data_IF_291812454417
#
_entry.id   IF_291812454417
#
_cell.length_a   1.000
_cell.length_b   1.000
_cell.length_c   1.000
_cell.angle_alpha   90.00
_cell.angle_beta   90.00
_cell.angle_gamma   90.00
#
_symmetry.space_group_name_H-M   'P 1'
#
loop_
_entity.id
_entity.type
_entity.pdbx_description
1 polymer ?
#
# COMPACT_ATOMS: atom_id res chain seq x y z
N UNK A 1 8.87 11.04 -7.09
CA UNK A 1 8.11 11.81 -7.88
C UNK A 1 6.98 12.35 -6.88
N UNK A 2 7.05 13.74 -7.57
CA UNK A 2 6.27 15.01 -7.11
C UNK A 2 5.11 15.24 -7.68
N UNK A 3 3.81 15.08 -6.63
CA UNK A 3 2.38 15.15 -7.37
C UNK A 3 2.03 16.34 -6.19
N UNK A 4 0.98 17.34 -6.87
CA UNK A 4 -0.29 17.76 -6.13
C UNK A 4 -0.61 16.93 -5.34
N UNK A 5 -0.81 15.37 -5.22
CA UNK A 5 -1.78 14.78 -5.09
C UNK A 5 -0.37 13.84 -3.41
N UNK A 6 0.76 14.53 -3.57
CA UNK A 6 2.07 13.61 -2.89
C UNK A 6 1.06 13.22 -1.19
N UNK A 7 0.73 14.34 -0.58
CA UNK A 7 0.31 13.83 0.86
C UNK A 7 -0.85 12.96 0.91
N UNK A 8 -1.85 12.33 -0.63
CA UNK A 8 -2.37 11.56 -0.75
C UNK A 8 -2.41 10.14 -0.69
N UNK A 9 -0.86 9.74 -1.67
CA UNK A 9 0.00 8.96 -1.98
C UNK A 9 0.70 8.83 -0.21
N UNK A 10 1.12 9.48 0.11
CA UNK A 10 2.14 9.14 1.56
C UNK A 10 1.06 8.51 2.29
N UNK A 11 -0.09 8.75 2.76
CA UNK A 11 -1.33 8.31 3.61
C UNK A 11 -1.90 6.98 3.10
N UNK A 12 -2.06 7.12 1.68
CA UNK A 12 -2.02 5.60 1.20
C UNK A 12 -1.34 4.19 1.59
N UNK A 13 0.11 4.77 1.15
CA UNK A 13 1.14 3.89 1.87
C UNK A 13 1.23 3.40 3.22
N UNK A 14 0.96 4.58 4.37
CA UNK A 14 0.71 4.55 5.51
C UNK A 14 -0.18 3.45 6.04
N UNK A 15 -1.65 3.28 5.28
CA UNK A 15 -2.69 3.22 5.77
C UNK A 15 -2.63 1.31 5.42
N UNK A 16 -1.79 1.45 3.80
CA UNK A 16 -1.21 -0.01 3.58
C UNK A 16 -0.79 -0.99 4.48
N UNK A 17 0.57 0.00 4.94
CA UNK A 17 1.13 -0.77 6.35
C UNK A 17 0.46 -0.94 6.95
N UNK A 18 -0.12 -0.34 7.78
CA UNK A 18 -1.03 -0.35 8.64
C UNK A 18 -1.45 -1.07 9.06
N UNK A 19 -2.54 -1.81 7.75
CA UNK A 19 -3.55 -2.99 7.55
C UNK A 19 -2.61 -4.23 7.38
N UNK A 20 -1.42 -3.80 6.40
CA UNK A 20 -0.70 -5.77 6.58
C UNK A 20 -0.02 -5.59 7.88
N UNK A 21 0.13 -4.68 8.90
CA UNK A 21 0.85 -5.43 10.22
C UNK A 21 -0.20 -5.62 11.12
N UNK A 22 -1.31 -5.17 10.70
CA UNK A 22 -2.37 -5.53 11.65
C UNK A 22 -3.10 -6.80 10.80
N UNK A 23 -2.77 -7.22 9.67
CA UNK A 23 -2.92 -8.70 9.26
C UNK A 23 -2.13 -9.82 9.95
N UNK A 24 -0.97 -9.34 10.86
CA UNK A 24 0.28 -10.17 10.48
C UNK A 24 1.00 -10.11 9.58
N UNK A 25 1.30 -9.50 8.16
CA UNK A 25 2.07 -9.66 7.53
C UNK A 25 3.58 -9.45 7.40
N UNK A 26 4.40 -9.24 7.14
CA UNK A 26 5.81 -8.59 6.91
C UNK A 26 5.94 -8.57 5.66
N UNK A 27 6.57 -8.01 5.08
CA UNK A 27 6.20 -7.28 3.73
C UNK A 27 6.82 -7.93 3.18
N UNK A 28 7.66 -8.51 3.38
CA UNK A 28 8.40 -10.40 2.43
C UNK A 28 7.25 -10.89 1.98
N UNK A 29 5.99 -11.44 3.08
CA UNK A 29 5.35 -12.21 3.04
C UNK A 29 3.75 -11.35 2.04
N UNK A 30 3.70 -10.31 2.58
CA UNK A 30 2.72 -9.31 1.40
C UNK A 30 3.00 -9.16 0.20
N UNK A 31 3.91 -8.93 0.54
CA UNK A 31 4.76 -8.74 -1.47
C UNK A 31 4.68 -10.30 -2.09
N UNK A 32 4.74 -10.95 -1.23
CA UNK A 32 4.77 -12.33 -2.02
C UNK A 32 3.17 -12.56 -2.95
N UNK A 33 2.23 -12.52 -1.30
CA UNK A 33 0.91 -12.45 -2.01
C UNK A 33 0.25 -11.74 -2.90
N UNK A 34 0.98 -10.39 -3.19
CA UNK A 34 0.47 -9.56 -4.12
C UNK A 34 0.98 -9.37 -5.32
N UNK A 35 2.29 -10.41 -5.32
CA UNK A 35 2.87 -10.38 -7.03
C UNK A 35 4.22 -9.44 -7.15
N UNK A 36 4.45 -9.43 -6.10
CA UNK A 36 5.40 -7.74 -6.42
C UNK A 36 6.46 -8.00 -5.57
N UNK A 37 7.61 -7.43 -5.92
CA UNK A 37 8.56 -7.30 -4.86
C UNK A 37 9.02 -6.92 -3.58
N UNK A 38 9.56 -7.29 -2.63
CA UNK A 38 9.95 -6.24 -1.33
C UNK A 38 9.77 -4.92 -1.71
N UNK A 39 11.03 -4.84 -2.57
CA UNK A 39 11.47 -3.30 -2.44
C UNK A 39 10.43 -2.23 -3.33
N UNK A 40 9.46 -2.73 -3.93
CA UNK A 40 8.54 -2.14 -4.23
C UNK A 40 7.56 -1.96 -3.45
N UNK A 41 7.09 -2.77 -2.56
CA UNK A 41 6.12 -2.41 -1.03
C UNK A 41 7.04 -1.51 -0.07
N UNK A 42 7.93 -1.33 -0.19
CA UNK A 42 8.96 -0.85 0.75
C UNK A 42 8.89 0.57 0.37
N UNK A 43 8.80 1.24 -1.27
CA UNK A 43 8.63 2.32 -1.90
C UNK A 43 7.25 2.71 -1.54
N UNK A 44 6.61 1.98 -1.53
CA UNK A 44 5.15 2.19 -1.51
C UNK A 44 4.74 2.63 0.17
N UNK A 45 5.31 2.08 1.37
CA UNK A 45 5.19 2.07 2.54
C UNK A 45 5.87 3.33 2.88
N UNK A 46 6.90 3.83 1.98
CA UNK A 46 8.22 4.68 2.80
C UNK A 46 7.47 6.22 2.16
N UNK A 47 8.19 7.14 3.24
CA UNK A 47 7.60 8.60 3.25
C UNK A 47 8.15 9.30 2.61
N UNK A 48 9.61 8.93 2.09
CA UNK A 48 11.60 9.58 1.35
C UNK A 48 10.58 9.30 0.02
N UNK A 49 9.72 8.66 -0.61
CA UNK A 49 9.69 8.90 -2.30
C UNK A 49 8.13 8.08 -2.36
N UNK A 50 7.44 9.05 -3.36
CA UNK A 50 6.54 8.49 -3.72
C UNK A 50 6.14 7.50 -5.26
N UNK A 51 5.28 6.06 -4.82
CA UNK A 51 5.34 5.42 -5.46
C UNK A 51 4.13 5.04 -5.67
N UNK A 52 3.26 5.21 -7.34
CA UNK A 52 2.46 4.95 -7.58
C UNK A 52 2.03 4.01 -7.79
N UNK A 53 0.84 3.60 -7.13
CA UNK A 53 0.00 1.83 -7.47
C UNK A 53 -0.81 2.08 -8.73
N UNK A 54 -1.01 0.75 -9.34
CA UNK A 54 -2.13 0.56 -9.89
C UNK A 54 -3.77 0.23 -9.74
N UNK A 55 -4.61 0.76 -9.89
CA UNK A 55 -5.79 -0.16 -9.66
C UNK A 55 -5.85 -1.36 -8.97
N UNK A 56 -5.13 -2.33 -10.31
CA UNK A 56 -5.10 -3.52 -10.48
C UNK A 56 -4.22 -3.96 -8.87
N UNK A 57 -2.94 -3.34 -8.70
CA UNK A 57 -2.16 -3.90 -7.58
C UNK A 57 -3.18 -3.00 -6.29
N UNK A 58 -4.16 -1.88 -6.31
CA UNK A 58 -4.60 -1.95 -5.32
C UNK A 58 -5.88 -2.82 -4.90
N UNK A 59 -6.33 -3.54 -5.77
CA UNK A 59 -7.42 -4.34 -5.14
C UNK A 59 -7.09 -5.45 -5.20
N UNK A 60 -5.83 -5.82 -5.31
CA UNK A 60 -5.02 -7.11 -5.03
C UNK A 60 -4.84 -7.25 -3.65
N UNK A 61 -4.23 -5.77 -3.63
CA UNK A 61 -3.84 -5.62 -1.91
C UNK A 61 -5.58 -5.92 -0.73
N UNK A 62 -5.66 -5.37 -1.32
CA UNK A 62 -7.64 -5.33 -0.55
C UNK A 62 -8.17 -6.50 -0.16
N UNK A 63 -7.70 -7.28 -1.05
CA UNK A 63 -8.44 -8.67 -1.15
C UNK A 63 -7.48 -9.30 -0.59
N UNK A 64 -5.85 -9.90 -0.62
CA UNK A 64 -5.39 -9.85 0.17
C UNK A 64 -5.49 -9.90 1.82
N UNK A 65 -5.97 -8.43 2.12
CA UNK A 65 -6.20 -7.85 3.86
C UNK A 65 -7.26 -8.33 3.78
N UNK A 66 -8.02 -8.47 3.17
CA UNK A 66 -9.84 -9.50 3.59
C UNK A 66 -10.41 -7.72 3.76
N UNK A 67 -10.15 -6.73 3.19
CA UNK A 67 -10.41 -5.30 3.68
C UNK A 67 -10.96 -4.68 2.20
N UNK A 68 -12.26 -3.60 2.22
CA UNK A 68 -12.58 -3.36 1.24
C UNK A 68 -11.45 -2.14 0.55
N UNK A 69 -11.61 -1.57 -0.92
CA UNK A 69 -10.79 -1.07 -1.02
C UNK A 69 -10.48 0.58 -1.02
N UNK A 70 -11.77 0.71 -0.11
CA UNK A 70 -12.44 2.08 -0.13
C UNK A 70 -11.53 2.55 1.59
N UNK A 71 -11.08 1.03 2.27
CA UNK A 71 -10.59 1.58 3.77
C UNK A 71 -9.18 1.97 3.26
N UNK A 72 -8.95 2.08 2.32
CA UNK A 72 -7.16 2.64 1.51
C UNK A 72 -7.39 3.47 1.52
N UNK A 73 -8.36 4.04 0.36
CA UNK A 73 -8.43 5.48 0.05
C UNK A 73 -9.56 6.69 1.03
N UNK A 74 -9.86 5.94 2.22
CA UNK A 74 -10.49 7.12 3.06
C UNK A 74 -9.65 8.21 3.20
N UNK A 75 -10.08 9.29 3.77
CA UNK A 75 -9.53 10.28 3.98
C UNK A 75 -9.71 10.32 5.61
N UNK A 76 -9.40 10.86 6.68
CA UNK A 76 -9.03 10.43 8.00
C UNK A 76 -9.21 12.14 8.68
#
# INVERSE_FOLDING_TARGET
MNTEFSEKHTVLGLKIAYYRKKSGYTQEAFAEKIGRSVNFLAQVEGTGTIRGISLETLFRMARVLNIPASKLLEDD
#
